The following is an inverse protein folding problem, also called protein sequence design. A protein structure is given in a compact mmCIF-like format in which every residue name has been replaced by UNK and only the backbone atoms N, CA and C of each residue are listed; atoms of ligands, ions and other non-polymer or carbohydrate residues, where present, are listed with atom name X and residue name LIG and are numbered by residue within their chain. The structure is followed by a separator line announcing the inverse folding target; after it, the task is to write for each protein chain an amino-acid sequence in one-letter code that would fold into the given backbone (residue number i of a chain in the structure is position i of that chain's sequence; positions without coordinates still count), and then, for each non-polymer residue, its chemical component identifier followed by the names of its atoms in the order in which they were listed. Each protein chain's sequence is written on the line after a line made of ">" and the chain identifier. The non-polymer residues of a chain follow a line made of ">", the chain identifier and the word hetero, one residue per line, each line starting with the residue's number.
data_IF_580184594722
#
_entry.id   IF_580184594722
#
_cell.length_a   1.000
_cell.length_b   1.000
_cell.length_c   1.000
_cell.angle_alpha   90.00
_cell.angle_beta   90.00
_cell.angle_gamma   90.00
#
_symmetry.space_group_name_H-M   'P 1'
#
loop_
_entity.id
_entity.type
_entity.pdbx_description
1 polymer ?
#
# COMPACT_ATOMS: atom_id res chain seq x y z
N UNK A 1 8.84 -9.55 -6.27
CA UNK A 1 7.28 -9.28 -5.83
C UNK A 1 6.97 -7.59 -5.32
N UNK A 2 6.47 -7.28 -5.44
CA UNK A 2 6.40 -5.34 -4.81
C UNK A 2 4.70 -5.59 -3.28
N UNK A 3 5.78 -4.85 -2.40
CA UNK A 3 4.26 -4.90 -1.20
C UNK A 3 4.17 -3.35 -1.16
N UNK A 4 3.20 -3.04 -0.82
CA UNK A 4 2.30 -1.69 -0.43
C UNK A 4 1.57 -1.67 0.97
N UNK A 5 1.13 -0.79 1.80
CA UNK A 5 0.45 -0.46 2.56
C UNK A 5 -0.10 0.48 2.65
N UNK A 6 -1.16 1.23 3.20
CA UNK A 6 -2.07 1.77 3.39
C UNK A 6 -2.88 1.96 4.22
N UNK A 7 -1.79 2.68 5.79
CA UNK A 7 -2.10 2.52 7.09
C UNK A 7 -2.36 3.99 7.73
N UNK A 8 -2.83 3.70 9.24
CA UNK A 8 -2.57 4.91 10.19
C UNK A 8 -2.19 5.02 11.53
N UNK A 9 -1.38 6.10 11.66
CA UNK A 9 -0.99 5.94 13.04
C UNK A 9 -1.44 7.23 14.09
N UNK A 10 -1.93 6.80 15.31
CA UNK A 10 -2.13 5.90 15.94
C UNK A 10 -3.06 5.13 14.92
N UNK A 11 -2.73 3.58 15.60
CA UNK A 11 -4.20 2.61 14.61
C UNK A 11 -5.53 2.69 15.42
N UNK A 12 -5.95 3.19 16.02
CA UNK A 12 -7.33 3.69 16.35
C UNK A 12 -7.72 4.72 17.35
N UNK A 13 -7.99 6.17 17.32
CA UNK A 13 -8.22 6.49 18.31
C UNK A 13 -9.17 7.90 18.18
N UNK A 14 -9.41 7.72 16.94
CA UNK A 14 -10.93 8.52 16.48
C UNK A 14 -11.65 8.53 16.99
N UNK A 15 -12.68 9.24 18.55
CA UNK A 15 -13.93 8.84 18.92
C UNK A 15 -14.73 10.09 17.61
N UNK A 16 -15.47 9.99 17.11
CA UNK A 16 -16.37 11.03 16.29
C UNK A 16 -17.35 11.94 17.07
N UNK A 17 -17.61 13.07 16.60
CA UNK A 17 -17.96 13.93 17.58
C UNK A 17 -19.51 12.77 18.39
N UNK A 18 -19.61 12.13 18.22
CA UNK A 18 -20.51 11.15 18.89
C UNK A 18 -19.94 10.25 20.34
N UNK A 19 -18.97 10.65 20.14
CA UNK A 19 -18.22 9.59 20.69
C UNK A 19 -18.43 8.03 20.79
N UNK A 20 -18.73 7.88 19.58
CA UNK A 20 -18.25 6.59 18.85
C UNK A 20 -16.73 6.24 18.00
N UNK A 21 -16.69 5.09 18.47
CA UNK A 21 -15.21 4.82 17.40
C UNK A 21 -15.43 5.37 15.57
N UNK A 22 -14.97 6.20 15.06
CA UNK A 22 -15.05 6.62 13.74
C UNK A 22 -14.72 5.35 13.06
N UNK A 23 -14.78 5.31 11.78
CA UNK A 23 -14.34 4.18 11.18
C UNK A 23 -12.37 4.35 11.04
N UNK A 24 -12.07 3.23 11.92
CA UNK A 24 -10.84 2.71 12.32
C UNK A 24 -9.78 2.44 10.52
N UNK A 25 -9.17 3.41 9.70
CA UNK A 25 -8.46 2.92 9.04
C UNK A 25 -6.99 2.16 9.48
N UNK A 26 -7.08 0.85 9.39
CA UNK A 26 -6.34 0.03 10.08
C UNK A 26 -5.49 -0.20 8.82
N UNK A 27 -4.01 -0.52 9.48
CA UNK A 27 -2.89 -0.87 8.17
C UNK A 27 -3.40 -2.20 7.16
N UNK A 28 -3.50 -1.73 5.86
CA UNK A 28 -4.05 -2.99 5.17
C UNK A 28 -2.57 -2.98 3.91
N UNK A 29 -1.70 -4.32 4.27
CA UNK A 29 -1.23 -4.46 3.51
C UNK A 29 -1.37 -5.13 2.13
N UNK A 30 -0.67 -4.86 1.15
CA UNK A 30 -1.32 -5.87 0.09
C UNK A 30 0.25 -6.18 -0.63
N UNK A 31 -0.01 -7.38 -1.39
CA UNK A 31 1.26 -7.85 -1.88
C UNK A 31 0.86 -8.24 -3.41
N UNK A 32 1.60 -7.75 -3.98
CA UNK A 32 1.24 -7.87 -5.57
C UNK A 32 2.44 -8.74 -6.59
N UNK A 33 1.90 -9.74 -6.85
CA UNK A 33 3.36 -11.12 -7.22
C UNK A 33 3.65 -10.64 -8.54
N UNK A 34 4.51 -9.53 -8.34
CA UNK A 34 4.69 -8.60 -9.67
C UNK A 34 5.97 -7.87 -9.39
N UNK A 35 6.59 -7.22 -10.84
CA UNK A 35 7.89 -6.39 -10.61
C UNK A 35 6.92 -5.29 -11.21
N UNK A 36 6.57 -4.22 -10.68
CA UNK A 36 6.28 -2.78 -10.83
C UNK A 36 6.44 -1.80 -10.27
N UNK A 37 7.32 -0.54 -10.37
CA UNK A 37 7.56 0.65 -9.93
C UNK A 37 6.35 1.37 -10.40
N UNK A 38 5.63 2.06 -8.92
CA UNK A 38 4.74 2.76 -8.30
C UNK A 38 5.58 4.11 -8.32
N UNK A 39 6.86 4.70 -8.48
CA UNK A 39 6.85 5.73 -7.64
C UNK A 39 6.63 7.00 -8.76
N UNK A 40 6.46 6.99 -9.82
CA UNK A 40 5.84 7.38 -10.56
C UNK A 40 4.49 8.21 -10.18
N UNK A 41 3.98 7.26 -9.51
CA UNK A 41 2.29 7.43 -9.03
C UNK A 41 2.25 8.63 -7.78
N UNK A 42 3.75 8.31 -7.05
CA UNK A 42 3.58 9.59 -6.04
C UNK A 42 3.77 10.69 -6.34
N UNK A 43 4.78 10.96 -7.36
CA UNK A 43 5.05 12.09 -7.86
C UNK A 43 3.95 12.92 -8.63
N UNK A 44 2.76 12.21 -9.71
CA UNK A 44 1.95 12.68 -10.24
C UNK A 44 0.48 12.52 -9.27
N UNK A 45 0.29 12.31 -8.02
CA UNK A 45 -0.25 12.67 -7.20
C UNK A 45 0.16 13.80 -6.09
N UNK A 46 1.11 14.10 -6.44
CA UNK A 46 2.35 15.06 -5.85
C UNK A 46 2.31 14.80 -4.35
N UNK A 47 2.55 13.76 -3.88
CA UNK A 47 2.73 12.86 -2.82
C UNK A 47 4.37 13.21 -2.66
N UNK A 48 4.60 14.23 -1.58
CA UNK A 48 6.11 13.80 -0.68
C UNK A 48 6.41 12.94 -0.69
N UNK A 49 7.60 12.17 -0.71
CA UNK A 49 8.28 10.87 -0.10
C UNK A 49 9.12 10.58 0.33
N UNK A 50 9.35 9.73 1.70
CA UNK A 50 11.18 9.45 2.00
C UNK A 50 11.15 8.36 1.67
N UNK A 51 12.64 7.94 0.98
CA UNK A 51 13.18 7.23 0.22
C UNK A 51 13.85 6.31 1.44
N UNK A 52 13.74 4.90 1.40
CA UNK A 52 14.69 4.43 2.24
C UNK A 52 15.37 2.94 1.63
N UNK A 53 16.52 2.23 2.11
CA UNK A 53 17.17 0.97 1.50
C UNK A 53 16.75 0.05 1.67
N UNK A 54 16.04 -0.35 3.11
CA UNK A 54 15.25 -1.45 3.83
C UNK A 54 13.95 -1.18 4.49
N UNK A 55 12.69 -1.95 4.44
CA UNK A 55 12.01 -2.24 5.38
C UNK A 55 12.20 -1.58 7.04
N UNK A 56 13.61 -1.96 7.45
CA UNK A 56 14.04 -1.87 8.74
C UNK A 56 14.42 -0.36 8.91
N UNK A 57 14.88 0.51 8.08
CA UNK A 57 15.72 1.39 8.33
C UNK A 57 14.42 2.06 8.06
N UNK A 58 12.86 2.08 7.37
CA UNK A 58 12.08 2.98 7.07
C UNK A 58 11.02 2.91 8.72
N UNK A 59 10.84 1.45 8.53
CA UNK A 59 10.36 1.72 10.46
C UNK A 59 10.78 2.11 11.11
N UNK A 60 12.51 2.16 11.50
CA UNK A 60 13.56 2.45 12.09
C UNK A 60 13.00 4.36 12.29
N UNK A 61 13.16 4.69 11.30
CA UNK A 61 12.51 6.57 11.25
C UNK A 61 11.12 6.69 11.15
N UNK A 62 10.58 6.03 10.44
CA UNK A 62 9.00 6.29 10.81
C UNK A 62 8.57 7.14 12.30
N UNK A 63 8.02 8.23 12.05
CA UNK A 63 7.47 8.88 13.46
C UNK A 63 6.23 9.48 13.00
N UNK A 64 5.66 9.28 12.26
CA UNK A 64 4.60 9.79 11.93
C UNK A 64 3.39 9.79 12.31
N UNK A 65 1.97 10.45 12.86
CA UNK A 65 0.77 10.55 13.03
C UNK A 65 -0.17 11.14 12.05
N UNK A 66 -0.45 9.98 11.40
CA UNK A 66 -1.57 9.89 10.37
C UNK A 66 -2.11 8.72 9.52
N UNK A 67 -2.83 9.62 8.49
CA UNK A 67 -2.33 8.06 7.07
C UNK A 67 -1.13 8.11 6.45
N UNK A 68 -0.69 6.99 6.28
CA UNK A 68 0.40 6.82 5.19
C UNK A 68 0.02 5.89 4.37
N UNK A 69 0.88 5.75 3.08
CA UNK A 69 1.34 5.21 1.64
C UNK A 69 2.65 4.58 2.28
N UNK A 70 3.33 3.09 2.01
CA UNK A 70 3.76 2.85 1.99
C UNK A 70 3.96 1.52 0.76
N UNK A 71 5.21 1.87 0.02
CA UNK A 71 5.39 0.66 -0.96
C UNK A 71 7.13 0.27 -1.03
N UNK A 72 7.33 -1.09 -1.25
CA UNK A 72 8.55 -1.60 -1.09
C UNK A 72 8.70 -2.36 -2.50
N UNK A 73 9.94 -1.72 -2.98
CA UNK A 73 9.91 -2.40 -4.04
C UNK A 73 10.65 -3.79 -4.44
N UNK A 74 11.00 -4.17 -5.88
CA UNK A 74 11.28 -5.96 -5.51
C UNK A 74 13.09 -5.88 -5.50
N UNK A 75 13.22 -4.50 -5.36
CA UNK A 75 15.38 -4.89 -4.68
C UNK A 75 15.05 -4.74 -3.13
N UNK A 76 13.95 -4.20 -2.45
CA UNK A 76 13.79 -4.21 -0.57
C UNK A 76 14.11 -2.37 -0.38
N UNK A 77 13.88 -2.14 -1.68
CA UNK A 77 14.05 -0.47 -0.90
C UNK A 77 12.85 0.01 -1.15
N UNK A 78 12.29 0.94 0.06
CA UNK A 78 11.09 1.56 0.04
C UNK A 78 10.48 2.98 -0.09
N UNK A 79 9.67 3.15 -0.24
CA UNK A 79 9.15 4.55 -0.26
C UNK A 79 8.37 4.39 1.05
N UNK A 80 8.12 5.73 1.51
CA UNK A 80 6.81 6.08 2.73
C UNK A 80 6.54 7.42 2.63
N UNK A 81 4.92 7.92 2.30
CA UNK A 81 4.61 9.02 2.14
C UNK A 81 3.60 9.62 2.66
N UNK A 82 2.89 10.85 2.80
CA UNK A 82 1.85 11.24 3.35
C UNK A 82 0.31 10.81 2.43
N UNK A 83 -0.32 9.84 3.45
CA UNK A 83 -1.67 9.80 2.61
C UNK A 83 -2.70 11.05 2.58
N UNK A 84 -3.01 11.69 0.90
CA UNK A 84 -3.85 13.01 1.38
C UNK A 84 -5.34 12.42 1.26
N UNK A 85 -5.80 13.07 1.88
CA UNK A 85 -7.64 12.42 2.49
C UNK A 85 -8.12 12.57 0.90
N UNK A 86 -7.55 13.15 -0.05
CA UNK A 86 -8.46 12.79 -1.74
C UNK A 86 -7.76 11.98 -2.55
N UNK A 87 -6.96 10.78 -1.87
CA UNK A 87 -6.72 9.48 -2.86
C UNK A 87 -7.54 9.15 -3.17
N UNK A 88 -7.53 8.29 -4.19
CA UNK A 88 -7.87 7.25 -4.86
C UNK A 88 -8.70 5.77 -4.06
N UNK A 89 -9.82 5.89 -3.41
CA UNK A 89 -9.80 4.60 -3.18
C UNK A 89 -9.61 3.04 -2.96
N UNK A 90 -8.63 2.58 -2.36
CA UNK A 90 -7.91 1.38 -2.92
C UNK A 90 -6.76 1.78 -3.93
N UNK A 91 -6.25 2.79 -3.32
CA UNK A 91 -4.79 3.44 -4.45
C UNK A 91 -3.91 2.63 -4.72
N UNK A 92 -3.16 1.59 -4.20
CA UNK A 92 -2.58 0.92 -4.77
C UNK A 92 -3.14 -0.12 -5.47
N UNK A 93 -4.16 -0.41 -5.44
CA UNK A 93 -4.64 -1.73 -6.04
C UNK A 93 -5.25 -0.74 -7.78
N UNK A 94 -5.29 0.09 -7.52
CA UNK A 94 -5.98 1.27 -8.49
C UNK A 94 -4.21 1.71 -9.67
N UNK A 95 -3.58 1.91 -8.45
CA UNK A 95 -2.17 2.20 -9.67
C UNK A 95 -1.48 1.29 -10.24
N UNK A 96 -1.30 -0.03 -9.55
CA UNK A 96 -0.76 -1.74 -9.76
C UNK A 96 -1.54 -1.87 -11.34
N UNK A 97 -2.90 -1.88 -11.36
CA UNK A 97 -4.08 -2.28 -12.42
C UNK A 97 -3.69 -1.13 -13.39
N UNK A 98 -3.75 0.04 -13.17
CA UNK A 98 -3.06 1.20 -14.51
C UNK A 98 -2.49 0.62 -15.04
N UNK A 99 -0.83 0.67 -14.32
CA UNK A 99 0.74 0.46 -14.73
C UNK A 99 0.76 -0.95 -15.62
N UNK A 100 -0.21 -1.81 -15.19
CA UNK A 100 0.02 -2.99 -15.55
C UNK A 100 -0.80 -3.45 -16.74
N UNK A 101 -1.69 -1.98 -17.48
CA UNK A 101 -2.41 -1.66 -18.27
C UNK A 101 -3.94 -2.84 -18.43
N UNK A 102 -4.55 -3.01 -17.28
CA UNK A 102 -5.90 -4.10 -16.73
C UNK A 102 -6.28 -2.78 -15.91
N UNK A 103 -6.93 -1.77 -15.94
CA UNK A 103 -7.71 -1.24 -15.30
C UNK A 103 -8.74 -1.74 -13.81
N UNK A 104 -9.27 -2.72 -15.09
CA UNK A 104 -10.50 -3.63 -14.61
C UNK A 104 -10.41 -4.03 -13.12
N UNK A 105 -8.45 -4.81 -12.98
CA UNK A 105 -8.25 -5.34 -11.75
C UNK A 105 -8.54 -5.18 -10.84
N UNK A 106 -8.44 -3.51 -10.55
CA UNK A 106 -8.49 -2.71 -9.50
C UNK A 106 -10.05 -3.36 -8.69
N UNK A 107 -10.95 -3.98 -9.65
CA UNK A 107 -12.05 -4.62 -8.75
C UNK A 107 -11.92 -5.76 -8.43
N UNK A 108 -11.28 -6.04 -7.38
CA UNK A 108 -10.58 -7.52 -7.31
C UNK A 108 -12.25 -8.58 -6.83
N UNK A 109 -13.28 -7.88 -6.81
CA UNK A 109 -14.51 -8.35 -6.37
C UNK A 109 -15.15 -9.25 -7.75
N UNK A 110 -14.81 -8.22 -8.63
CA UNK A 110 -15.23 -8.62 -10.18
C UNK A 110 -13.77 -9.63 -10.88
N UNK A 111 -12.51 -9.33 -10.27
CA UNK A 111 -11.62 -9.89 -11.07
C UNK A 111 -10.58 -10.25 -9.99
N UNK A 112 -10.93 -11.30 -9.39
CA UNK A 112 -9.88 -11.77 -8.20
C UNK A 112 -8.95 -12.42 -8.46
N UNK A 113 -8.43 -12.87 -9.73
CA UNK A 113 -7.41 -13.37 -9.89
C UNK A 113 -6.96 -14.47 -9.30
N UNK A 114 -7.46 -15.57 -8.84
CA UNK A 114 -7.74 -16.18 -7.70
C UNK A 114 -6.37 -17.57 -8.09
N UNK A 115 -6.13 -18.21 -9.38
CA UNK A 115 -5.12 -18.71 -9.76
C UNK A 115 -3.61 -17.49 -9.22
N UNK A 116 -3.25 -16.34 -10.00
CA UNK A 116 -2.24 -15.80 -9.91
C UNK A 116 -2.50 -15.62 -8.09
N UNK A 117 -3.18 -15.61 -7.39
CA UNK A 117 -2.96 -15.34 -6.09
C UNK A 117 -2.42 -17.04 -5.41
N UNK A 118 -3.02 -17.96 -5.39
CA UNK A 118 -2.41 -19.34 -5.39
C UNK A 118 -1.06 -19.21 -6.27
N UNK A 119 -0.33 -19.16 -7.28
CA UNK A 119 0.66 -19.33 -7.56
C UNK A 119 1.99 -18.67 -6.56
N UNK A 120 1.34 -17.03 -6.37
CA UNK A 120 2.01 -15.88 -5.50
C UNK A 120 2.52 -16.50 -3.97
N UNK A 121 1.01 -17.43 -3.62
CA UNK A 121 0.90 -17.93 -2.42
C UNK A 121 2.12 -18.76 -2.19
N UNK A 122 2.10 -19.73 -3.05
CA UNK A 122 2.90 -21.14 -3.17
C UNK A 122 4.40 -20.51 -3.21
N UNK A 123 5.00 -19.49 -4.05
CA UNK A 123 6.00 -18.68 -3.72
C UNK A 123 6.43 -17.81 -2.83
N UNK A 124 5.92 -17.82 -2.20
CA UNK A 124 5.85 -16.64 -0.71
C UNK A 124 6.53 -17.33 0.58
N UNK A 125 5.53 -19.06 0.32
CA UNK A 125 5.71 -19.78 1.55
C UNK A 125 7.19 -20.79 1.50
N UNK A 126 8.06 -20.36 0.23
CA UNK A 126 8.81 -21.10 -0.48
C UNK A 126 10.41 -19.96 0.00
N UNK A 127 9.79 -18.68 0.67
CA UNK A 127 11.34 -17.87 0.29
C UNK A 127 10.94 -17.24 1.98
N UNK A 128 9.91 -17.67 2.51
CA UNK A 128 9.76 -17.63 4.41
C UNK A 128 10.41 -18.54 4.99
#
# INVERSE_FOLDING_TARGET
>A
MIFTEHGRVPACDFLDASGREGHCFHAHRLIFPLAVDLTDSFTRHGLKFFQFSSYLDAVASFSWEGEYLYFEKVDGSCLIAPAKSRLVRQFFRFEVAEKTGHPEYSNWKLYPRVETIFIAAKKLKVAL
#
